data_IF_403581674802
#
_entry.id   IF_403581674802
#
_cell.length_a   1.000
_cell.length_b   1.000
_cell.length_c   1.000
_cell.angle_alpha   90.00
_cell.angle_beta   90.00
_cell.angle_gamma   90.00
#
_symmetry.space_group_name_H-M   'P 1'
#
loop_
_entity.id
_entity.type
_entity.pdbx_description
1 polymer ?
#
# COMPACT_ATOMS: atom_id res chain seq x y z
N UNK A 1 -80.37 46.03 3.37
CA UNK A 1 -80.41 44.26 3.77
C UNK A 1 -78.83 43.94 3.44
N UNK A 2 -78.73 42.74 4.08
CA UNK A 2 -77.44 42.25 3.87
C UNK A 2 -77.66 40.73 2.73
N UNK A 3 -76.70 40.32 1.50
CA UNK A 3 -76.83 39.38 0.80
C UNK A 3 -76.13 38.05 1.33
N UNK A 4 -76.67 37.32 1.63
CA UNK A 4 -75.73 36.09 2.29
C UNK A 4 -74.71 35.42 0.97
N UNK A 5 -75.52 35.41 -0.49
CA UNK A 5 -74.89 35.03 -1.53
C UNK A 5 -73.54 35.96 -2.07
N UNK A 6 -73.75 37.08 -1.92
CA UNK A 6 -72.64 37.75 -1.99
C UNK A 6 -71.43 38.57 -0.54
N UNK A 7 -72.21 37.93 0.35
CA UNK A 7 -71.45 38.66 1.91
C UNK A 7 -71.51 39.73 1.92
N UNK A 8 -72.18 40.68 1.63
CA UNK A 8 -72.15 42.17 1.49
C UNK A 8 -73.36 42.90 1.91
N UNK A 9 -73.20 43.98 2.31
CA UNK A 9 -74.50 45.34 2.18
C UNK A 9 -74.87 45.99 1.23
N UNK A 10 -76.16 45.43 0.99
CA UNK A 10 -76.72 46.29 0.11
C UNK A 10 -78.09 47.09 0.06
N UNK A 11 -78.18 48.20 -0.71
CA UNK A 11 -79.22 48.94 -0.72
C UNK A 11 -80.00 48.51 -1.57
N UNK A 12 -81.71 49.44 -1.81
CA UNK A 12 -82.92 48.53 -2.22
C UNK A 12 -82.63 49.25 -3.73
N UNK A 13 -81.87 49.43 -4.60
CA UNK A 13 -81.59 49.65 -5.79
C UNK A 13 -80.89 48.44 -6.41
N UNK A 14 -79.80 48.34 -5.40
CA UNK A 14 -78.67 46.86 -5.89
C UNK A 14 -79.07 45.76 -5.85
N UNK A 15 -80.50 45.89 -4.84
CA UNK A 15 -81.38 44.35 -4.51
C UNK A 15 -82.04 43.95 -6.23
N UNK A 16 -82.86 45.37 -6.69
CA UNK A 16 -83.47 44.74 -7.89
C UNK A 16 -82.63 44.91 -9.11
N UNK A 17 -81.55 45.26 -9.04
CA UNK A 17 -80.62 45.24 -10.57
C UNK A 17 -79.26 44.63 -10.60
N UNK A 18 -78.82 43.64 -9.00
CA UNK A 18 -77.47 43.14 -9.41
C UNK A 18 -77.79 42.01 -8.20
N UNK A 19 -78.54 42.11 -7.09
CA UNK A 19 -78.72 40.77 -6.06
C UNK A 19 -80.39 40.32 -6.23
N UNK A 20 -80.80 40.47 -7.65
CA UNK A 20 -82.36 39.69 -7.30
C UNK A 20 -82.02 38.21 -7.70
N UNK A 21 -83.03 37.95 -6.87
CA UNK A 21 -82.98 35.88 -6.32
C UNK A 21 -82.04 35.55 -5.85
N UNK A 22 -81.13 36.72 -4.75
CA UNK A 22 -80.60 35.95 -3.76
C UNK A 22 -80.82 36.07 -2.68
N UNK A 23 -80.63 35.43 -1.44
CA UNK A 23 -81.09 35.34 -0.22
C UNK A 23 -80.45 36.80 0.65
N UNK A 24 -81.58 37.03 1.03
CA UNK A 24 -81.15 38.81 1.57
C UNK A 24 -81.95 38.30 2.96
N UNK A 25 -81.20 39.32 4.21
CA UNK A 25 -81.55 38.86 5.78
C UNK A 25 -81.07 40.16 6.12
N UNK A 26 -81.68 40.18 7.11
CA UNK A 26 -81.60 41.20 7.91
C UNK A 26 -79.92 41.85 8.66
N UNK A 27 -79.70 43.06 8.78
CA UNK A 27 -78.30 43.44 8.73
C UNK A 27 -77.83 42.47 10.10
N UNK A 28 -78.58 42.41 11.08
CA UNK A 28 -78.58 41.92 12.22
C UNK A 28 -77.71 39.82 12.07
N UNK A 29 -78.32 39.18 11.73
CA UNK A 29 -78.31 38.27 10.51
C UNK A 29 -77.12 38.05 9.93
N UNK A 30 -76.68 39.06 9.22
CA UNK A 30 -75.39 39.36 8.12
C UNK A 30 -74.51 39.09 8.90
N UNK A 31 -74.56 40.46 10.17
CA UNK A 31 -73.03 40.20 11.10
C UNK A 31 -73.09 39.06 12.31
N UNK A 32 -74.15 38.22 12.59
CA UNK A 32 -73.85 36.50 12.74
C UNK A 32 -73.23 35.94 12.04
N UNK A 33 -73.47 36.40 10.90
CA UNK A 33 -73.17 34.88 9.50
C UNK A 33 -71.74 35.20 9.68
N UNK A 34 -71.00 36.89 9.77
CA UNK A 34 -69.77 37.26 9.26
C UNK A 34 -69.04 37.06 10.54
N UNK A 35 -69.54 37.21 11.83
CA UNK A 35 -68.62 36.82 13.55
C UNK A 35 -68.79 35.12 12.82
N UNK A 36 -69.39 34.82 12.70
CA UNK A 36 -69.91 33.03 12.68
C UNK A 36 -68.36 32.61 11.96
N UNK A 37 -68.19 33.19 10.96
CA UNK A 37 -67.10 32.72 9.58
C UNK A 37 -65.55 33.40 10.38
N UNK A 38 -65.81 34.63 11.33
CA UNK A 38 -64.50 35.04 11.35
C UNK A 38 -64.00 33.52 12.77
N UNK A 39 -64.99 33.87 13.69
CA UNK A 39 -64.82 32.98 14.72
C UNK A 39 -63.96 31.47 13.99
N UNK A 40 -64.93 30.84 13.15
CA UNK A 40 -64.32 29.49 12.55
C UNK A 40 -62.83 29.84 11.97
N UNK A 41 -62.59 30.54 11.20
CA UNK A 41 -61.34 31.04 10.63
C UNK A 41 -60.03 31.35 11.80
N UNK A 42 -60.49 31.63 12.99
CA UNK A 42 -59.61 31.90 14.18
C UNK A 42 -59.07 30.57 14.65
N UNK A 43 -59.98 29.94 14.78
CA UNK A 43 -59.77 29.08 15.53
C UNK A 43 -59.39 27.75 14.90
N UNK A 44 -59.34 27.58 13.06
CA UNK A 44 -58.45 27.09 12.21
C UNK A 44 -57.08 27.56 12.32
N UNK A 45 -57.03 28.55 12.19
CA UNK A 45 -55.58 29.10 12.17
C UNK A 45 -54.88 28.91 13.67
N UNK A 46 -55.69 28.76 15.01
CA UNK A 46 -55.00 28.62 16.29
C UNK A 46 -54.35 27.08 16.20
N UNK A 47 -55.26 26.43 15.46
CA UNK A 47 -54.75 24.83 15.18
C UNK A 47 -53.93 24.34 14.52
N UNK A 48 -53.75 25.47 13.30
CA UNK A 48 -52.73 25.15 12.54
C UNK A 48 -51.54 26.12 13.16
N UNK A 49 -51.47 27.26 13.83
CA UNK A 49 -50.14 27.83 14.56
C UNK A 49 -49.88 26.76 15.45
N UNK A 50 -50.41 26.08 16.50
CA UNK A 50 -49.86 24.98 17.56
C UNK A 50 -49.16 23.51 16.72
N UNK A 51 -49.86 23.42 16.04
CA UNK A 51 -49.05 22.52 14.76
C UNK A 51 -47.89 22.29 14.14
N UNK A 52 -47.97 23.80 13.62
CA UNK A 52 -46.52 24.21 13.50
C UNK A 52 -45.33 24.61 14.36
N UNK A 53 -45.63 25.41 16.12
CA UNK A 53 -44.66 25.46 16.92
C UNK A 53 -44.64 23.54 16.85
N UNK A 54 -45.55 22.62 17.12
CA UNK A 54 -44.85 21.60 17.35
C UNK A 54 -43.93 20.94 16.49
N UNK A 55 -43.72 21.26 15.19
CA UNK A 55 -43.17 20.61 14.26
C UNK A 55 -42.32 21.50 14.34
N UNK A 56 -42.14 22.42 14.59
CA UNK A 56 -41.05 23.28 14.62
C UNK A 56 -39.72 22.73 15.53
N UNK A 57 -40.02 22.62 17.14
CA UNK A 57 -39.61 21.70 18.04
C UNK A 57 -39.29 20.55 17.15
N UNK A 58 -40.03 19.79 16.65
CA UNK A 58 -39.65 18.36 16.23
C UNK A 58 -38.39 18.23 15.47
N UNK A 59 -38.33 19.46 14.58
CA UNK A 59 -36.77 19.39 13.78
C UNK A 59 -35.55 19.80 14.58
N UNK A 60 -36.32 20.85 15.45
CA UNK A 60 -34.86 21.05 16.39
C UNK A 60 -34.38 20.11 17.01
N UNK A 61 -35.39 19.18 17.17
CA UNK A 61 -34.83 17.88 18.52
C UNK A 61 -34.10 16.97 17.48
N UNK A 62 -34.69 16.50 16.15
CA UNK A 62 -33.75 16.03 15.22
C UNK A 62 -32.24 16.44 14.78
N UNK A 63 -32.75 17.58 14.40
CA UNK A 63 -31.09 18.43 14.10
C UNK A 63 -30.19 18.63 15.34
N UNK A 64 -30.40 18.38 16.20
CA UNK A 64 -29.42 18.27 17.71
C UNK A 64 -29.05 16.90 17.77
N UNK A 65 -29.79 15.99 17.74
CA UNK A 65 -29.42 14.20 17.81
C UNK A 65 -28.35 13.54 16.45
N UNK A 66 -28.79 14.56 15.31
CA UNK A 66 -28.17 13.57 13.87
C UNK A 66 -26.81 14.59 13.77
N UNK A 67 -26.40 15.65 14.29
CA UNK A 67 -25.15 16.64 14.32
C UNK A 67 -24.50 15.92 15.36
N UNK A 68 -25.00 15.67 16.37
CA UNK A 68 -24.23 14.91 17.54
C UNK A 68 -23.70 13.89 17.32
N UNK A 69 -24.51 12.64 16.66
CA UNK A 69 -24.12 11.38 15.79
C UNK A 69 -23.37 12.09 14.80
N UNK A 70 -23.49 12.92 13.92
CA UNK A 70 -22.76 12.93 12.93
C UNK A 70 -20.67 13.10 13.34
N UNK A 71 -21.10 14.11 14.26
CA UNK A 71 -19.41 14.69 15.14
C UNK A 71 -19.06 13.50 16.14
N UNK A 72 -19.67 12.31 16.07
CA UNK A 72 -19.36 11.18 16.97
C UNK A 72 -18.77 10.54 15.80
N UNK A 73 -19.68 10.38 15.08
CA UNK A 73 -19.20 9.78 13.71
C UNK A 73 -17.48 10.25 13.07
N UNK A 74 -17.32 11.12 12.76
CA UNK A 74 -16.31 12.14 12.44
C UNK A 74 -15.19 12.00 14.08
N UNK A 75 -16.05 12.14 15.03
CA UNK A 75 -14.21 11.56 15.87
C UNK A 75 -13.84 10.35 15.67
N UNK A 76 -14.63 9.71 15.94
CA UNK A 76 -14.38 7.98 15.63
C UNK A 76 -13.37 7.54 14.61
N UNK A 77 -14.04 8.26 13.30
CA UNK A 77 -13.27 8.01 11.69
C UNK A 77 -11.59 8.81 12.34
N UNK A 78 -11.67 9.97 13.18
CA UNK A 78 -10.03 10.76 13.00
C UNK A 78 -9.48 9.68 14.16
N UNK A 79 -9.77 9.01 15.47
CA UNK A 79 -9.57 8.31 16.07
C UNK A 79 -8.77 7.13 15.27
N UNK A 80 -9.87 6.01 14.44
CA UNK A 80 -9.35 5.25 13.73
C UNK A 80 -8.26 5.61 12.65
N UNK A 81 -8.10 6.39 12.08
CA UNK A 81 -6.61 7.25 10.87
C UNK A 81 -6.00 7.01 11.92
N UNK A 82 -5.77 7.91 13.48
CA UNK A 82 -4.90 7.72 13.82
C UNK A 82 -3.99 6.35 14.63
N UNK A 83 -4.92 5.45 14.97
CA UNK A 83 -4.47 4.09 15.46
C UNK A 83 -4.05 3.39 14.14
N UNK A 84 -4.51 3.49 12.83
CA UNK A 84 -4.15 2.45 11.58
C UNK A 84 -2.90 3.24 11.37
N UNK A 85 -2.48 4.54 11.16
CA UNK A 85 -1.10 5.65 11.19
C UNK A 85 -0.04 4.66 12.31
N UNK A 86 -0.33 4.86 13.56
CA UNK A 86 0.34 4.18 14.25
C UNK A 86 1.12 2.52 13.77
N UNK A 87 -0.29 1.57 13.54
CA UNK A 87 0.17 0.65 13.41
C UNK A 87 1.11 0.81 11.83
N UNK A 88 0.43 1.04 11.05
CA UNK A 88 1.73 1.21 9.60
C UNK A 88 2.51 1.92 10.09
N UNK A 89 3.39 2.71 11.08
CA UNK A 89 4.37 2.94 11.47
C UNK A 89 5.18 2.03 12.44
N UNK A 90 4.25 1.44 12.83
CA UNK A 90 4.63 0.03 13.75
C UNK A 90 5.39 -0.73 12.39
N UNK A 91 4.87 -1.29 11.59
CA UNK A 91 5.23 -2.47 10.86
C UNK A 91 6.35 -2.32 10.01
N UNK A 92 6.04 -0.56 9.65
CA UNK A 92 7.02 -0.10 8.68
C UNK A 92 8.64 -0.46 9.28
N UNK A 93 8.87 -0.05 10.83
CA UNK A 93 10.02 0.06 11.73
C UNK A 93 10.62 -1.17 11.90
N UNK A 94 9.55 -2.24 11.95
CA UNK A 94 10.00 -3.68 12.05
C UNK A 94 10.38 -4.32 10.82
N UNK A 95 10.09 -3.87 9.58
CA UNK A 95 10.14 -4.42 8.71
C UNK A 95 11.79 -3.89 8.21
N UNK A 96 11.65 -2.07 8.16
CA UNK A 96 13.24 -1.93 8.45
C UNK A 96 14.35 -2.10 8.90
N UNK A 97 13.95 -2.70 10.43
CA UNK A 97 14.98 -3.22 11.66
C UNK A 97 15.12 -5.22 10.98
N UNK A 98 14.20 -5.56 10.43
CA UNK A 98 14.57 -7.17 10.12
C UNK A 98 15.16 -6.75 8.47
N UNK A 99 15.50 -6.03 7.49
CA UNK A 99 16.36 -5.79 6.80
C UNK A 99 17.30 -5.68 6.91
N UNK A 100 17.75 -4.03 7.74
CA UNK A 100 19.64 -3.81 8.27
C UNK A 100 19.47 -5.30 8.92
N UNK A 101 18.94 -6.13 9.72
CA UNK A 101 19.65 -6.92 10.20
C UNK A 101 20.06 -8.25 9.41
N UNK A 102 19.31 -8.69 8.32
CA UNK A 102 19.52 -9.42 7.04
C UNK A 102 21.00 -8.62 6.44
N UNK A 103 20.90 -8.02 5.86
CA UNK A 103 21.68 -6.53 5.42
C UNK A 103 23.47 -6.93 6.58
N UNK A 104 23.70 -6.72 7.83
CA UNK A 104 24.44 -7.10 8.21
C UNK A 104 24.96 -8.51 8.50
N UNK A 105 23.94 -9.54 8.54
CA UNK A 105 24.30 -10.74 8.85
C UNK A 105 25.11 -11.68 7.58
N UNK A 106 24.32 -11.00 6.27
CA UNK A 106 25.21 -10.79 4.70
C UNK A 106 26.25 -10.26 4.46
N UNK A 107 26.61 -9.66 5.07
CA UNK A 107 27.97 -8.82 5.07
C UNK A 107 28.88 -9.33 6.15
N UNK A 108 28.81 -9.56 7.15
CA UNK A 108 29.47 -10.13 8.35
C UNK A 108 30.14 -11.63 7.65
N UNK A 109 29.22 -12.50 7.27
CA UNK A 109 29.63 -13.51 6.10
C UNK A 109 30.39 -13.45 5.13
N UNK A 110 30.19 -12.66 4.02
CA UNK A 110 30.55 -11.96 3.02
C UNK A 110 32.34 -11.50 3.71
N UNK A 111 32.50 -11.13 4.72
CA UNK A 111 33.48 -10.55 5.32
C UNK A 111 34.47 -11.68 5.45
N UNK A 112 33.92 -12.93 6.05
CA UNK A 112 34.14 -13.92 6.57
C UNK A 112 34.88 -15.08 5.21
N UNK A 113 34.05 -14.88 4.67
CA UNK A 113 34.56 -15.63 3.23
C UNK A 113 35.79 -15.05 2.55
N UNK A 114 35.77 -13.58 2.45
CA UNK A 114 36.97 -12.87 2.05
C UNK A 114 38.39 -12.91 2.92
N UNK A 115 38.18 -13.28 3.72
CA UNK A 115 39.12 -13.64 4.85
C UNK A 115 39.75 -15.23 4.51
N UNK A 116 38.89 -15.61 4.80
CA UNK A 116 39.14 -17.21 4.13
C UNK A 116 39.53 -17.34 2.88
N UNK A 117 39.55 -16.93 1.69
CA UNK A 117 40.01 -16.54 0.25
C UNK A 117 40.82 -16.10 0.43
N UNK A 118 41.37 -14.90 1.15
CA UNK A 118 43.01 -14.57 1.24
C UNK A 118 43.74 -15.06 1.90
N UNK A 119 43.65 -16.35 3.14
CA UNK A 119 44.37 -16.63 3.50
C UNK A 119 44.79 -18.50 2.66
N UNK A 120 43.76 -18.45 1.91
CA UNK A 120 43.84 -19.58 0.57
C UNK A 120 45.14 -18.77 -0.37
N UNK A 121 44.61 -17.83 -0.82
CA UNK A 121 45.60 -17.21 -1.53
C UNK A 121 46.59 -17.16 -1.09
N UNK A 122 47.24 -16.49 -0.10
CA UNK A 122 48.71 -16.68 0.54
C UNK A 122 49.26 -18.17 1.40
N UNK A 123 48.76 -18.97 1.24
CA UNK A 123 48.89 -20.26 1.28
C UNK A 123 49.55 -20.77 -0.05
N UNK A 124 48.12 -20.90 -1.14
CA UNK A 124 48.70 -20.97 -2.59
C UNK A 124 50.31 -20.34 -2.85
N UNK A 125 50.44 -18.87 -3.00
CA UNK A 125 51.27 -18.39 -3.03
C UNK A 125 52.46 -19.10 -2.21
N UNK A 126 52.59 -19.08 -1.12
CA UNK A 126 53.51 -20.16 -0.40
C UNK A 126 54.25 -21.23 -1.09
N UNK A 127 53.33 -22.24 -1.38
CA UNK A 127 53.40 -23.63 -2.10
C UNK A 127 53.91 -23.03 -3.57
N UNK A 128 53.40 -22.20 -4.10
CA UNK A 128 53.57 -22.01 -5.22
C UNK A 128 55.21 -21.88 -5.29
N UNK A 129 55.68 -20.95 -4.56
CA UNK A 129 57.53 -20.28 -4.39
C UNK A 129 58.13 -21.41 -4.10
N UNK A 130 57.86 -22.43 -3.16
CA UNK A 130 58.50 -23.68 -3.02
C UNK A 130 58.77 -24.28 -4.24
N UNK A 131 57.60 -24.66 -5.08
CA UNK A 131 57.38 -25.21 -6.32
C UNK A 131 58.56 -24.79 -7.52
N UNK A 132 58.44 -23.40 -7.40
CA UNK A 132 59.48 -22.45 -8.36
C UNK A 132 60.78 -22.86 -7.64
N UNK A 133 60.90 -22.83 -6.44
CA UNK A 133 62.61 -22.66 -5.93
C UNK A 133 63.09 -24.47 -6.11
N UNK A 134 61.90 -25.36 -6.17
CA UNK A 134 62.42 -26.57 -6.49
C UNK A 134 62.63 -26.88 -7.95
N UNK A 135 61.83 -26.67 -8.43
CA UNK A 135 62.01 -26.31 -10.19
C UNK A 135 63.60 -25.47 -10.86
N UNK A 136 63.61 -24.37 -9.83
CA UNK A 136 64.44 -23.51 -10.40
C UNK A 136 65.85 -24.12 -9.27
N UNK A 137 65.90 -25.22 -8.72
CA UNK A 137 66.96 -26.00 -7.75
C UNK A 137 67.98 -26.72 -8.86
N UNK A 138 69.09 -26.69 -9.04
CA UNK A 138 70.18 -27.27 -9.96
C UNK A 138 70.28 -28.90 -10.30
N UNK A 139 70.02 -29.35 -8.48
CA UNK A 139 69.87 -31.03 -8.50
C UNK A 139 68.42 -31.49 -9.54
N UNK A 140 67.48 -30.46 -9.64
CA UNK A 140 66.44 -31.39 -9.80
C UNK A 140 66.76 -31.05 -11.86
N UNK A 141 66.93 -30.18 -12.17
CA UNK A 141 68.26 -30.09 -13.50
C UNK A 141 69.02 -31.80 -13.73
N UNK A 142 69.99 -31.66 -12.44
CA UNK A 142 70.84 -32.27 -13.05
C UNK A 142 70.14 -34.01 -12.54
N UNK A 143 69.45 -34.24 -12.16
CA UNK A 143 68.40 -35.41 -12.18
C UNK A 143 67.97 -35.85 -13.43
N UNK A 144 67.08 -34.67 -13.46
CA UNK A 144 66.60 -34.71 -15.33
C UNK A 144 67.59 -35.30 -16.62
N UNK A 145 68.59 -34.17 -16.28
CA UNK A 145 69.74 -34.45 -17.57
C UNK A 145 70.62 -35.57 -17.25
N UNK A 146 71.19 -35.55 -16.06
CA UNK A 146 71.64 -37.57 -15.90
C UNK A 146 70.54 -38.59 -16.06
N UNK A 147 68.89 -38.39 -16.17
CA UNK A 147 68.26 -39.52 -16.15
C UNK A 147 68.11 -39.75 -17.98
N UNK A 148 67.86 -37.93 -18.57
CA UNK A 148 68.11 -38.02 -20.37
C UNK A 148 69.18 -39.00 -20.94
N UNK A 149 70.63 -38.46 -20.04
CA UNK A 149 71.60 -38.97 -20.08
C UNK A 149 71.56 -40.72 -20.07
N UNK A 150 71.00 -41.24 -19.35
CA UNK A 150 70.50 -42.74 -19.23
C UNK A 150 70.14 -43.42 -20.51
N UNK A 151 68.36 -42.60 -20.50
CA UNK A 151 67.64 -42.96 -21.73
C UNK A 151 68.94 -42.75 -22.82
N UNK A 152 69.59 -41.72 -23.41
CA UNK A 152 70.15 -41.89 -24.79
C UNK A 152 71.02 -42.75 -24.72
N UNK A 153 71.58 -42.91 -23.70
CA UNK A 153 72.87 -44.69 -23.41
C UNK A 153 72.17 -45.69 -23.74
N UNK A 154 70.54 -45.86 -23.18
CA UNK A 154 70.24 -47.44 -23.41
C UNK A 154 69.57 -47.34 -24.91
N UNK A 155 69.01 -46.19 -25.41
CA UNK A 155 68.85 -46.28 -26.52
C UNK A 155 69.66 -46.72 -27.91
N UNK A 156 70.96 -45.78 -27.67
CA UNK A 156 72.36 -46.40 -28.46
C UNK A 156 72.84 -48.07 -28.24
N UNK A 157 72.31 -48.39 -27.47
CA UNK A 157 72.97 -49.81 -26.72
C UNK A 157 71.76 -50.92 -27.32
N UNK A 158 70.74 -50.77 -27.66
CA UNK A 158 69.14 -51.16 -27.52
C UNK A 158 69.38 -50.99 -29.52
N UNK A 159 69.54 -49.89 -29.70
CA UNK A 159 68.96 -49.86 -31.34
C UNK A 159 70.24 -49.90 -32.26
N UNK A 160 69.91 -51.48 -32.97
CA UNK A 160 70.85 -51.29 -33.83
C UNK A 160 71.06 -50.30 -34.93
N UNK A 161 72.95 -50.06 -35.73
CA UNK A 161 72.64 -48.91 -36.44
C UNK A 161 71.25 -49.22 -37.47
N UNK A 162 70.53 -47.82 -38.07
CA UNK A 162 69.42 -48.16 -39.19
C UNK A 162 68.04 -47.94 -38.61
N UNK A 163 67.68 -48.29 -37.47
CA UNK A 163 66.31 -48.58 -36.95
C UNK A 163 66.13 -46.60 -36.59
N UNK A 164 65.07 -46.33 -36.98
CA UNK A 164 64.43 -44.97 -36.39
C UNK A 164 63.37 -45.61 -35.51
N UNK A 165 63.69 -45.40 -34.53
CA UNK A 165 62.56 -45.35 -33.12
C UNK A 165 62.13 -44.07 -32.58
N UNK A 166 61.12 -43.33 -33.71
CA UNK A 166 60.69 -42.02 -33.47
C UNK A 166 59.67 -42.82 -32.43
N UNK A 167 58.99 -42.22 -31.52
CA UNK A 167 57.75 -42.58 -30.96
C UNK A 167 57.85 -43.60 -29.95
N UNK A 168 57.94 -42.79 -28.74
CA UNK A 168 57.17 -43.27 -27.32
C UNK A 168 57.72 -42.47 -26.34
N UNK A 169 57.88 -40.90 -26.05
CA UNK A 169 57.21 -40.11 -24.83
C UNK A 169 56.17 -38.84 -25.01
N UNK A 170 55.32 -38.97 -25.49
CA UNK A 170 53.93 -38.20 -24.85
C UNK A 170 54.10 -38.36 -23.43
N UNK A 171 54.50 -37.57 -23.07
CA UNK A 171 53.97 -37.20 -21.54
C UNK A 171 53.09 -36.08 -21.48
N UNK A 172 52.17 -36.73 -21.57
CA UNK A 172 51.36 -35.73 -21.14
C UNK A 172 51.18 -35.14 -19.35
N UNK A 173 51.83 -34.03 -19.75
CA UNK A 173 51.92 -33.12 -18.58
C UNK A 173 50.63 -32.13 -18.44
N UNK A 174 49.24 -32.57 -18.57
CA UNK A 174 48.28 -31.51 -19.07
C UNK A 174 46.91 -32.03 -18.19
N UNK A 175 46.99 -32.30 -17.04
CA UNK A 175 45.25 -32.69 -16.48
C UNK A 175 45.68 -32.02 -15.68
N UNK A 176 46.20 -31.20 -14.64
CA UNK A 176 45.64 -31.21 -13.38
C UNK A 176 45.21 -29.44 -13.11
N UNK A 177 44.42 -29.55 -13.82
CA UNK A 177 43.40 -28.23 -13.65
C UNK A 177 42.19 -29.13 -13.57
N UNK A 178 41.47 -29.59 -12.66
CA UNK A 178 39.86 -30.33 -12.35
C UNK A 178 39.15 -29.27 -11.31
N UNK A 179 39.65 -28.08 -11.31
CA UNK A 179 38.44 -26.87 -10.48
C UNK A 179 36.83 -26.83 -11.06
N UNK A 180 36.40 -28.01 -10.62
CA UNK A 180 34.78 -27.45 -10.43
C UNK A 180 34.51 -26.82 -9.67
N UNK A 181 33.99 -25.70 -9.43
CA UNK A 181 33.00 -24.78 -9.26
C UNK A 181 31.69 -24.62 -9.45
N UNK A 182 30.71 -24.77 -8.30
CA UNK A 182 28.93 -25.52 -8.27
C UNK A 182 28.95 -24.22 -7.70
#
# INVERSE_FOLDING_TARGET
>A
MFCKSCVCLVCPLCISETHNGHGLVTIREGYEILIGKLKTRGMIMGTNINELEKRKDEVKGVDRTELSNFENTMKKIKDQNVCLKKEVDQYTKKLETELIKKWEDVHRCTETEEKEVSLLIESLASKKFVVDDIIQSNDSKRVFEDGLGLVQTIEEKITPPGTNLMTVFDIDVLSMTGVRFF
#
